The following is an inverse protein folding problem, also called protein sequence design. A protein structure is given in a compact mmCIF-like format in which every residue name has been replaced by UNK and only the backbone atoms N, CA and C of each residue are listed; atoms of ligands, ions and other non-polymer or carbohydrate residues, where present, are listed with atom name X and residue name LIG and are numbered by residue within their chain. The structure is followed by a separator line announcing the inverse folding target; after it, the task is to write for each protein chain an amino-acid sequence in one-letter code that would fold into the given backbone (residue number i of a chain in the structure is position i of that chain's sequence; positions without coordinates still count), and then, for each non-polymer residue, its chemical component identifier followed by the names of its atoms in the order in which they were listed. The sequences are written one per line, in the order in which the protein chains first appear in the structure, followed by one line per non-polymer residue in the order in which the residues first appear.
data_IF_093785581951
#
_entry.id   IF_093785581951
#
_cell.length_a   1.000
_cell.length_b   1.000
_cell.length_c   1.000
_cell.angle_alpha   90.00
_cell.angle_beta   90.00
_cell.angle_gamma   90.00
#
_symmetry.space_group_name_H-M   'P 1'
#
loop_
_entity.id
_entity.type
_entity.pdbx_description
1 polymer ?
#
# COMPACT_ATOMS: atom_id res chain seq x y z
N UNK A 1 9.66 -2.45 -23.11
CA UNK A 1 10.01 -3.64 -22.49
C UNK A 1 10.51 -3.38 -20.90
N UNK A 2 10.35 -4.70 -20.02
CA UNK A 2 11.32 -4.65 -18.85
C UNK A 2 12.46 -4.25 -18.73
N UNK A 3 12.91 -4.02 -18.01
CA UNK A 3 14.50 -4.13 -16.76
C UNK A 3 15.76 -5.21 -17.54
N UNK A 4 14.51 -6.63 -16.58
CA UNK A 4 15.31 -8.40 -16.69
C UNK A 4 14.23 -8.93 -16.52
N UNK A 5 14.24 -9.62 -15.64
CA UNK A 5 13.77 -10.88 -15.27
C UNK A 5 12.11 -10.88 -15.10
N UNK A 6 11.99 -10.48 -14.00
CA UNK A 6 10.16 -10.42 -12.98
C UNK A 6 10.75 -8.80 -12.77
N UNK A 7 9.92 -8.10 -13.51
CA UNK A 7 9.88 -6.51 -13.19
C UNK A 7 8.43 -6.22 -12.53
N UNK A 8 8.07 -5.27 -11.86
CA UNK A 8 7.39 -4.48 -11.21
C UNK A 8 6.80 -3.57 -12.17
N UNK A 9 5.13 -3.21 -12.12
CA UNK A 9 4.75 -2.68 -12.61
C UNK A 9 3.36 -2.18 -12.63
N UNK A 10 2.97 -0.66 -12.71
CA UNK A 10 2.05 0.01 -12.09
C UNK A 10 1.02 0.29 -13.57
N UNK A 11 -0.37 -0.01 -12.87
CA UNK A 11 -1.38 0.05 -13.51
C UNK A 11 -2.20 0.96 -12.76
N UNK A 12 -3.19 2.24 -13.49
CA UNK A 12 -4.64 3.09 -12.97
C UNK A 12 -5.62 2.72 -13.74
N UNK A 13 -7.22 2.68 -12.94
CA UNK A 13 -8.28 2.68 -13.44
C UNK A 13 -8.16 4.21 -14.32
N UNK A 14 -9.07 4.50 -15.73
CA UNK A 14 -9.00 5.64 -16.09
C UNK A 14 -10.51 6.17 -15.29
N UNK A 15 -10.81 7.42 -15.88
CA UNK A 15 -12.06 7.81 -15.39
C UNK A 15 -13.23 7.02 -15.55
N UNK A 16 -13.25 6.63 -16.87
CA UNK A 16 -14.22 4.85 -17.33
C UNK A 16 -13.98 4.00 -16.90
N UNK A 17 -13.65 3.38 -15.30
CA UNK A 17 -13.38 2.38 -14.99
C UNK A 17 -12.59 1.35 -15.50
N UNK A 18 -11.85 1.56 -16.94
CA UNK A 18 -11.08 1.05 -17.69
C UNK A 18 -9.74 1.09 -17.08
N UNK A 19 -8.84 0.00 -16.90
CA UNK A 19 -7.45 -0.18 -17.01
C UNK A 19 -6.67 0.43 -17.53
N UNK A 20 -5.79 1.36 -17.30
CA UNK A 20 -5.03 2.04 -18.12
C UNK A 20 -3.81 0.79 -18.72
N UNK A 21 -3.05 1.31 -20.28
CA UNK A 21 -1.52 0.25 -20.17
C UNK A 21 -0.54 0.39 -18.79
N UNK A 22 0.01 -0.82 -17.92
CA UNK A 22 0.68 -0.56 -17.71
C UNK A 22 2.29 -0.38 -17.76
N UNK A 23 2.68 0.48 -16.96
CA UNK A 23 3.93 1.24 -16.40
C UNK A 23 4.99 0.75 -15.72
N UNK A 24 6.31 0.70 -16.33
CA UNK A 24 6.96 -0.07 -15.38
C UNK A 24 7.73 0.79 -14.87
N UNK A 25 7.72 0.24 -13.67
CA UNK A 25 8.58 1.41 -12.55
C UNK A 25 9.71 1.83 -12.65
N UNK A 26 10.29 1.11 -13.47
CA UNK A 26 11.55 1.84 -13.74
C UNK A 26 12.75 1.42 -12.96
N UNK A 27 13.89 1.96 -13.17
CA UNK A 27 15.25 1.30 -12.26
C UNK A 27 15.80 1.75 -10.78
N UNK A 28 14.81 2.37 -10.44
CA UNK A 28 14.62 2.63 -8.84
C UNK A 28 14.17 1.55 -8.29
N UNK A 29 13.91 0.88 -8.93
CA UNK A 29 12.75 -0.69 -8.35
C UNK A 29 13.45 -1.70 -9.06
N UNK A 30 13.05 -1.85 -10.15
CA UNK A 30 13.53 -2.75 -11.15
C UNK A 30 15.10 -2.56 -11.87
N UNK A 31 15.30 -4.14 -11.76
CA UNK A 31 17.24 -4.79 -12.24
C UNK A 31 16.76 -5.41 -13.18
N UNK A 32 18.21 -5.84 -13.61
CA UNK A 32 17.91 -6.92 -14.89
C UNK A 32 18.03 -8.46 -14.18
N UNK A 33 17.49 -8.10 -12.52
CA UNK A 33 17.32 -9.17 -12.32
C UNK A 33 16.02 -10.16 -11.79
N UNK A 34 15.41 -9.86 -10.51
CA UNK A 34 13.89 -10.56 -10.41
C UNK A 34 13.52 -9.72 -9.42
N UNK A 35 12.45 -8.93 -9.48
CA UNK A 35 12.11 -8.09 -8.59
C UNK A 35 10.30 -8.30 -8.39
N UNK A 36 9.69 -9.42 -7.45
CA UNK A 36 8.92 -9.92 -7.28
C UNK A 36 7.75 -9.13 -5.70
N UNK A 37 6.75 -9.72 -5.31
CA UNK A 37 5.81 -9.64 -3.90
C UNK A 37 6.00 -8.14 -3.84
N UNK A 38 5.30 -6.97 -4.93
CA UNK A 38 4.96 -5.46 -4.10
C UNK A 38 4.11 -5.16 -3.27
N UNK A 39 4.14 -4.70 -2.28
CA UNK A 39 4.01 -4.28 -0.75
C UNK A 39 3.57 -3.13 -1.07
N UNK A 40 2.69 -2.09 -1.19
CA UNK A 40 2.26 -0.37 -1.03
C UNK A 40 1.65 -0.59 0.12
N UNK A 41 2.24 0.12 1.64
CA UNK A 41 1.70 0.12 2.24
C UNK A 41 0.09 1.42 2.84
N UNK A 42 -0.77 1.27 3.10
CA UNK A 42 -2.11 2.49 3.49
C UNK A 42 -1.47 3.73 3.56
N UNK A 43 -0.51 4.47 3.95
CA UNK A 43 0.38 5.63 3.86
C UNK A 43 0.23 6.00 2.02
N UNK A 44 0.07 5.23 1.24
CA UNK A 44 0.60 5.48 -0.14
C UNK A 44 1.89 6.04 -0.66
N UNK A 45 2.88 5.83 0.38
CA UNK A 45 4.18 6.48 -0.16
C UNK A 45 5.23 4.95 0.30
N UNK A 46 5.05 4.26 1.43
CA UNK A 46 6.00 2.95 2.12
C UNK A 46 5.69 2.04 0.95
N UNK A 47 6.63 1.67 0.56
CA UNK A 47 6.99 0.40 -0.99
C UNK A 47 7.93 -0.85 -0.80
N UNK A 48 7.30 -1.76 -0.27
CA UNK A 48 8.00 -2.91 -0.11
C UNK A 48 8.38 -4.16 -1.62
N UNK A 49 9.17 -4.76 -1.51
CA UNK A 49 8.94 -5.54 -2.65
C UNK A 49 10.46 -6.37 -2.09
N UNK A 50 10.30 -7.86 -3.26
CA UNK A 50 11.51 -8.39 -2.49
C UNK A 50 12.03 -8.73 -4.05
N UNK A 51 13.55 -8.70 -4.32
CA UNK A 51 14.62 -8.72 -5.39
C UNK A 51 15.69 -9.66 -4.99
N UNK A 52 16.26 -10.21 -5.79
CA UNK A 52 17.39 -10.59 -6.24
C UNK A 52 18.37 -10.05 -7.03
N UNK A 53 17.46 -8.39 -7.47
CA UNK A 53 19.17 -7.36 -7.95
C UNK A 53 19.73 -6.47 -7.29
N UNK A 54 19.24 -6.14 -6.20
CA UNK A 54 19.83 -5.13 -5.24
C UNK A 54 20.70 -6.06 -4.58
N UNK A 55 21.56 -5.07 -3.47
CA UNK A 55 22.34 -5.74 -2.63
C UNK A 55 21.51 -6.34 -1.40
N UNK A 56 21.72 -7.31 -1.31
CA UNK A 56 20.80 -7.81 0.14
C UNK A 56 21.92 -9.39 0.60
N UNK A 57 21.76 -10.06 1.53
CA UNK A 57 22.45 -10.96 2.60
C UNK A 57 21.83 -12.60 2.14
N UNK A 58 20.69 -13.25 1.18
CA UNK A 58 20.33 -14.18 0.18
C UNK A 58 19.99 -14.13 -1.17
N UNK A 59 19.42 -14.62 -1.85
CA UNK A 59 19.04 -14.64 -3.16
C UNK A 59 17.68 -13.96 -3.04
N UNK A 60 16.28 -14.05 -2.57
CA UNK A 60 15.27 -12.93 -2.75
C UNK A 60 16.09 -11.87 -1.25
N UNK A 61 16.03 -11.12 -1.32
CA UNK A 61 15.23 -10.10 0.24
C UNK A 61 14.19 -9.01 -0.36
N UNK A 62 14.23 -8.68 1.27
CA UNK A 62 13.05 -7.72 0.97
C UNK A 62 13.64 -6.07 1.31
N UNK A 63 12.56 -5.04 0.15
CA UNK A 63 13.86 -3.93 0.39
C UNK A 63 12.50 -3.13 0.28
N UNK A 64 12.62 -1.44 1.05
CA UNK A 64 11.72 -0.55 0.76
C UNK A 64 12.56 0.31 0.12
N UNK A 65 11.27 0.92 -0.19
CA UNK A 65 11.56 2.40 -1.06
C UNK A 65 10.42 3.62 -0.55
N UNK A 66 10.35 4.44 -0.22
CA UNK A 66 9.96 5.85 0.18
C UNK A 66 9.39 6.34 -1.52
N UNK A 67 8.30 6.55 -2.07
CA UNK A 67 8.21 6.64 -3.30
C UNK A 67 8.13 8.37 -3.39
N UNK A 68 7.80 8.82 -2.16
CA UNK A 68 8.07 10.19 -2.32
C UNK A 68 8.97 10.56 -2.41
N UNK A 69 10.20 10.85 -1.65
CA UNK A 69 11.57 11.12 -1.23
C UNK A 69 12.24 10.61 -3.09
N UNK A 70 12.39 11.51 -3.41
CA UNK A 70 13.24 11.70 -4.64
C UNK A 70 14.96 11.34 -4.71
N UNK A 71 15.18 12.06 -3.58
CA UNK A 71 16.37 11.70 -3.20
C UNK A 71 16.59 10.71 -3.03
N UNK A 72 15.93 9.49 -2.33
CA UNK A 72 15.90 8.14 -2.36
C UNK A 72 16.02 7.45 -3.81
N UNK A 73 17.72 7.56 -4.36
CA UNK A 73 17.50 6.80 -5.70
C UNK A 73 17.95 4.81 -5.38
N UNK A 74 18.14 4.64 -4.43
CA UNK A 74 18.21 3.13 -4.67
C UNK A 74 17.17 2.76 -3.24
N UNK A 75 16.26 1.58 -3.39
CA UNK A 75 15.65 0.83 -2.30
C UNK A 75 16.46 0.59 -0.98
N UNK A 76 16.06 0.38 0.22
CA UNK A 76 16.76 0.01 1.53
C UNK A 76 16.55 -1.25 1.41
N UNK A 77 17.82 -2.55 1.68
CA UNK A 77 17.74 -3.25 2.30
C UNK A 77 17.22 -3.27 3.88
N UNK A 78 16.11 -4.04 4.40
CA UNK A 78 15.16 -3.76 5.65
C UNK A 78 15.85 -4.70 6.38
N UNK A 79 17.38 -5.41 6.30
CA UNK A 79 18.21 -5.66 7.55
C UNK A 79 18.05 -7.18 7.70
N UNK A 80 19.03 -7.77 8.84
CA UNK A 80 19.38 -9.30 8.87
C UNK A 80 17.91 -9.48 10.14
N UNK A 81 17.67 -8.89 10.69
CA UNK A 81 16.51 -9.19 11.49
C UNK A 81 15.04 -9.91 10.34
N UNK A 82 15.13 -9.54 9.28
CA UNK A 82 14.00 -10.08 8.44
C UNK A 82 14.52 -10.79 7.10
N UNK A 83 15.96 -10.18 6.63
CA UNK A 83 16.51 -10.59 5.95
C UNK A 83 17.41 -12.10 5.76
N UNK A 84 17.54 -13.01 5.25
CA UNK A 84 18.39 -14.23 5.71
C UNK A 84 19.35 -14.23 4.83
N UNK A 85 20.17 -15.69 4.36
CA UNK A 85 20.57 -16.18 3.50
C UNK A 85 19.52 -17.34 2.76
N UNK A 86 18.70 -17.52 2.92
CA UNK A 86 17.58 -17.63 2.14
C UNK A 86 16.60 -16.90 1.25
N UNK A 87 15.17 -17.50 0.88
CA UNK A 87 14.37 -16.66 0.31
C UNK A 87 13.39 -15.50 1.06
N UNK A 88 13.17 -14.59 0.60
CA UNK A 88 12.19 -13.93 1.78
C UNK A 88 11.67 -13.19 0.22
N UNK A 89 10.12 -13.62 0.22
CA UNK A 89 9.46 -13.23 -0.48
C UNK A 89 8.06 -12.27 -0.51
N UNK A 90 7.72 -12.49 0.99
CA UNK A 90 6.40 -11.66 0.99
C UNK A 90 6.68 -10.53 2.49
N UNK A 91 6.35 -9.49 2.77
CA UNK A 91 5.66 -8.55 3.40
C UNK A 91 4.58 -8.00 3.70
N UNK A 92 3.96 -7.85 4.75
CA UNK A 92 2.52 -6.88 5.15
C UNK A 92 3.02 -6.24 6.10
N UNK A 93 2.68 -5.20 6.41
CA UNK A 93 2.86 -4.39 7.58
C UNK A 93 1.13 -4.33 8.25
N UNK A 94 1.27 -4.08 9.69
CA UNK A 94 -0.15 -3.00 10.32
C UNK A 94 -0.21 -2.01 9.91
N UNK A 95 -1.22 -1.23 10.08
CA UNK A 95 -1.66 0.38 10.37
C UNK A 95 -0.87 1.12 11.21
N UNK A 96 0.14 0.59 12.32
CA UNK A 96 1.24 0.99 13.00
C UNK A 96 2.56 1.64 11.88
N UNK A 97 2.61 0.95 10.96
CA UNK A 97 3.93 1.07 10.06
C UNK A 97 5.14 0.59 10.66
N UNK A 98 5.06 0.20 11.84
CA UNK A 98 6.00 -0.28 12.10
C UNK A 98 6.55 -1.80 12.53
N UNK A 99 5.04 -2.80 12.55
CA UNK A 99 5.08 -4.15 12.62
C UNK A 99 4.82 -4.82 11.59
N UNK A 100 5.49 -5.65 11.07
CA UNK A 100 5.20 -5.97 9.97
C UNK A 100 5.03 -8.04 10.01
N UNK A 101 4.55 -8.55 9.54
CA UNK A 101 4.42 -9.90 9.11
C UNK A 101 4.96 -10.62 7.84
N UNK A 102 5.64 -11.56 8.30
CA UNK A 102 5.81 -12.62 7.48
C UNK A 102 5.54 -14.25 7.41
N UNK A 103 5.84 -14.80 6.40
CA UNK A 103 5.52 -16.20 6.28
C UNK A 103 7.01 -16.75 6.76
N UNK A 104 6.81 -18.02 7.69
CA UNK A 104 8.29 -18.66 7.31
C UNK A 104 7.80 -19.81 7.98
N UNK A 105 8.79 -20.90 7.06
CA UNK A 105 8.49 -22.32 7.30
C UNK A 105 9.46 -22.48 8.56
N UNK A 106 8.51 -23.36 9.06
CA UNK A 106 8.90 -24.13 10.57
C UNK A 106 9.25 -25.55 9.90
N UNK A 107 10.81 -25.62 10.18
CA UNK A 107 11.09 -27.48 10.23
C UNK A 107 10.58 -28.35 10.92
N UNK A 108 10.64 -27.74 12.03
CA UNK A 108 9.96 -29.02 13.29
C UNK A 108 8.25 -28.97 13.03
N UNK A 109 7.56 -28.06 12.89
CA UNK A 109 6.49 -28.34 12.93
C UNK A 109 5.58 -28.97 10.96
N UNK A 110 6.85 -28.65 10.10
CA UNK A 110 6.58 -29.16 8.67
C UNK A 110 5.64 -28.12 7.64
N UNK A 111 4.98 -27.34 8.43
CA UNK A 111 4.32 -25.87 7.59
C UNK A 111 5.10 -24.70 8.18
N UNK A 112 3.96 -23.58 7.69
CA UNK A 112 4.20 -22.00 7.55
C UNK A 112 4.12 -21.57 8.84
N UNK A 113 4.62 -20.71 9.72
CA UNK A 113 4.05 -20.11 10.53
C UNK A 113 3.89 -18.53 10.68
N UNK A 114 3.21 -17.64 10.94
CA UNK A 114 2.97 -16.58 10.90
C UNK A 114 3.83 -15.70 11.87
N UNK A 115 5.24 -14.94 10.90
CA UNK A 115 5.85 -14.30 12.01
C UNK A 115 5.31 -12.91 12.18
N UNK A 116 5.71 -12.31 13.48
CA UNK A 116 6.06 -10.60 13.46
C UNK A 116 7.19 -10.28 13.90
N UNK A 117 7.20 -8.62 13.02
CA UNK A 117 8.84 -8.58 12.96
C UNK A 117 8.48 -6.87 13.40
N UNK A 118 9.56 -6.31 14.29
CA UNK A 118 9.63 -4.61 14.07
C UNK A 118 10.78 -4.21 13.13
N UNK A 119 9.94 -3.10 12.28
CA UNK A 119 10.65 -2.93 11.05
C UNK A 119 12.24 -1.83 12.14
N UNK A 120 12.89 -1.95 11.41
CA UNK A 120 14.37 -0.90 11.54
C UNK A 120 13.47 0.43 10.97
N UNK A 121 13.63 1.57 11.97
CA UNK A 121 13.06 2.91 11.90
C UNK A 121 13.29 3.42 10.33
N UNK A 122 14.59 3.72 10.31
CA UNK A 122 14.53 4.14 8.81
C UNK A 122 13.74 2.99 7.33
N UNK A 123 13.19 1.91 7.75
CA UNK A 123 12.27 1.36 6.90
C UNK A 123 11.00 1.54 7.19
N UNK A 124 10.34 2.44 8.45
CA UNK A 124 8.98 2.44 8.52
C UNK A 124 8.02 2.90 7.96
N UNK A 125 6.95 2.68 8.13
CA UNK A 125 5.34 3.47 7.39
C UNK A 125 4.79 4.47 8.08
N UNK A 126 4.21 5.53 7.33
CA UNK A 126 3.65 6.43 8.59
C UNK A 126 1.94 5.38 8.92
N UNK A 127 2.37 5.53 10.18
CA UNK A 127 0.91 4.98 10.87
C UNK A 127 -0.47 5.98 10.15
N UNK A 128 -1.12 5.11 10.02
CA UNK A 128 -2.65 5.32 9.17
C UNK A 128 -3.95 4.81 10.31
N UNK A 129 -4.87 5.52 10.26
CA UNK A 129 -6.19 5.18 10.26
C UNK A 129 -6.86 4.52 9.47
N UNK A 130 -7.47 3.47 9.11
CA UNK A 130 -8.16 2.49 8.99
C UNK A 130 -10.16 2.84 9.25
N UNK A 131 -10.53 4.04 8.49
CA UNK A 131 -12.27 4.23 8.80
C UNK A 131 -12.98 3.38 7.96
N UNK A 132 -13.72 2.71 8.25
CA UNK A 132 -15.15 1.69 7.44
C UNK A 132 -16.23 3.26 7.24
N UNK A 133 -16.41 3.53 6.40
CA UNK A 133 -17.85 4.27 5.71
C UNK A 133 -18.95 3.41 5.29
N UNK A 134 -19.82 3.86 6.40
CA UNK A 134 -21.47 3.25 5.88
C UNK A 134 -22.34 4.42 5.19
N UNK A 135 -22.61 4.56 4.30
CA UNK A 135 -23.55 5.52 3.59
C UNK A 135 -24.60 4.87 3.42
N UNK A 136 -25.59 5.72 4.15
CA UNK A 136 -27.14 4.85 4.58
C UNK A 136 -28.37 6.53 4.41
N UNK A 137 -29.36 5.97 3.54
CA UNK A 137 -29.88 6.77 3.10
C UNK A 137 -31.44 6.38 3.74
N UNK A 138 -32.24 7.01 4.44
CA UNK A 138 -33.81 6.57 5.27
C UNK A 138 -33.27 5.05 5.56
N UNK A 139 -32.64 4.69 6.17
CA UNK A 139 -32.31 3.60 6.91
C UNK A 139 -31.64 2.29 6.03
N UNK A 140 -31.70 2.42 4.80
CA UNK A 140 -30.85 1.88 3.64
C UNK A 140 -29.47 1.88 3.17
N UNK A 141 -28.54 1.10 2.74
CA UNK A 141 -27.57 1.59 2.10
C UNK A 141 -27.72 2.17 1.19
N UNK A 142 -27.19 2.85 1.14
CA UNK A 142 -26.91 3.79 -0.20
C UNK A 142 -25.58 3.82 -1.05
N UNK A 143 -25.93 3.09 -2.32
CA UNK A 143 -24.66 2.87 -3.19
C UNK A 143 -24.94 3.57 -4.31
N UNK A 144 -23.32 3.67 -5.14
CA UNK A 144 -23.12 3.98 -6.31
C UNK A 144 -23.23 5.80 -5.61
N UNK A 145 -22.66 5.92 -4.45
CA UNK A 145 -22.43 7.37 -3.99
C UNK A 145 -21.21 8.17 -4.06
N UNK A 146 -20.93 8.77 -4.75
CA UNK A 146 -19.41 9.49 -4.77
C UNK A 146 -18.69 10.21 -3.48
N UNK A 147 -18.01 9.38 -3.12
CA UNK A 147 -16.88 10.11 -1.89
C UNK A 147 -15.84 10.86 -2.40
N UNK A 148 -15.75 12.06 -1.79
CA UNK A 148 -14.33 12.73 -2.33
C UNK A 148 -13.81 13.24 -0.73
N UNK A 149 -13.02 12.90 -0.24
CA UNK A 149 -12.21 12.62 0.48
C UNK A 149 -10.87 14.25 0.36
N UNK A 150 -11.02 14.99 0.90
CA UNK A 150 -9.98 15.99 0.89
C UNK A 150 -9.11 16.04 1.85
N UNK A 151 -7.91 16.11 1.90
CA UNK A 151 -6.83 16.39 2.98
C UNK A 151 -6.77 17.83 3.12
N UNK A 152 -6.79 18.59 4.07
CA UNK A 152 -6.90 19.96 4.20
C UNK A 152 -5.78 20.46 4.75
N UNK A 153 -4.73 19.81 5.13
CA UNK A 153 -3.37 19.65 5.54
C UNK A 153 -2.57 20.04 4.08
N UNK A 154 -2.73 18.79 3.61
CA UNK A 154 -1.93 18.67 2.21
C UNK A 154 -2.86 19.50 1.04
N UNK A 155 -3.99 19.86 1.00
CA UNK A 155 -4.19 20.58 -0.39
C UNK A 155 -4.46 19.26 -1.15
N UNK A 156 -4.37 17.78 -1.03
CA UNK A 156 -4.81 17.00 -1.99
C UNK A 156 -6.47 16.16 -1.87
N UNK A 157 -6.51 15.76 -2.80
CA UNK A 157 -7.90 15.12 -2.64
C UNK A 157 -8.20 13.78 -3.61
N UNK A 158 -9.32 12.35 -2.98
CA UNK A 158 -8.90 11.72 -3.60
C UNK A 158 -10.43 11.18 -3.27
N UNK A 159 -11.11 10.53 -4.69
CA UNK A 159 -12.63 10.43 -5.10
C UNK A 159 -12.64 8.84 -5.14
N UNK A 160 -13.54 8.17 -4.09
CA UNK A 160 -14.09 6.98 -3.67
C UNK A 160 -15.83 6.92 -4.77
N UNK A 161 -16.08 5.95 -4.95
CA UNK A 161 -17.30 5.37 -5.32
C UNK A 161 -18.10 3.97 -3.84
N UNK A 162 -19.01 4.24 -3.40
CA UNK A 162 -19.55 3.63 -2.72
C UNK A 162 -20.00 2.06 -3.76
N UNK A 163 -19.50 0.55 -2.94
CA UNK A 163 -20.04 -0.10 -3.90
C UNK A 163 -21.28 -0.32 -4.18
N UNK A 164 -21.80 -1.26 -5.28
CA UNK A 164 -23.02 -1.47 -5.55
C UNK A 164 -23.75 -2.73 -4.61
N UNK A 165 -22.61 -3.09 -3.62
CA UNK A 165 -23.22 -4.48 -2.66
C UNK A 165 -23.21 -4.10 -1.32
N UNK A 166 -23.14 -4.86 -0.79
CA UNK A 166 -22.48 -4.48 0.74
C UNK A 166 -21.17 -4.17 1.05
N UNK A 167 -20.43 -4.31 0.31
CA UNK A 167 -19.15 -4.09 0.87
C UNK A 167 -18.91 -2.62 1.47
N UNK A 168 -18.41 -2.19 2.51
CA UNK A 168 -18.12 -1.02 2.92
C UNK A 168 -16.51 -0.61 2.42
N UNK A 169 -16.97 0.88 2.04
CA UNK A 169 -16.04 1.68 1.91
C UNK A 169 -14.80 2.01 3.25
N UNK A 170 -13.51 1.42 2.85
CA UNK A 170 -12.28 1.76 3.55
C UNK A 170 -11.59 2.99 3.39
N UNK A 171 -11.27 3.69 4.01
CA UNK A 171 -10.40 4.86 3.90
C UNK A 171 -9.07 4.60 5.03
N UNK A 172 -7.80 5.60 3.93
CA UNK A 172 -6.65 5.23 5.36
C UNK A 172 -6.43 6.57 5.29
N UNK A 173 -6.09 7.39 6.82
CA UNK A 173 -6.38 8.83 6.85
C UNK A 173 -5.04 8.65 7.50
N UNK A 174 -4.15 9.50 7.41
CA UNK A 174 -2.94 10.46 8.21
C UNK A 174 -3.45 10.65 10.05
N UNK A 175 -2.83 9.91 11.14
CA UNK A 175 -3.86 10.61 12.28
C UNK A 175 -3.13 12.23 12.34
N UNK A 176 -1.98 12.80 11.84
CA UNK A 176 -1.89 14.14 12.06
C UNK A 176 -2.58 15.05 11.20
N UNK A 177 -3.34 14.96 10.21
CA UNK A 177 -4.06 15.38 9.04
C UNK A 177 -5.28 16.07 9.38
N UNK A 178 -5.87 17.01 9.02
CA UNK A 178 -7.63 17.54 8.80
C UNK A 178 -7.93 16.92 7.74
N UNK A 179 -9.13 16.34 7.61
CA UNK A 179 -9.90 15.72 6.40
C UNK A 179 -11.60 16.77 6.39
N UNK A 180 -11.79 16.73 5.33
CA UNK A 180 -12.87 17.15 4.69
C UNK A 180 -13.90 15.60 3.99
N UNK A 181 -14.72 15.35 4.18
CA UNK A 181 -15.19 13.83 3.36
C UNK A 181 -16.70 14.43 2.89
N UNK A 182 -16.50 14.80 1.75
CA UNK A 182 -18.34 15.14 0.81
C UNK A 182 -18.67 13.83 0.28
N UNK A 183 -19.87 13.57 0.43
CA UNK A 183 -20.71 12.26 0.23
C UNK A 183 -21.68 13.14 -0.72
N UNK A 184 -21.84 12.43 -2.48
CA UNK A 184 -22.69 12.74 -3.81
C UNK A 184 -23.27 11.77 -3.84
N UNK A 185 -24.48 11.75 -3.50
CA UNK A 185 -25.81 11.06 -3.96
C UNK A 185 -26.31 11.90 -4.86
N UNK A 186 -27.02 11.44 -6.19
CA UNK A 186 -27.20 12.58 -7.19
C UNK A 186 -28.70 12.03 -7.27
N UNK A 187 -29.68 12.95 -6.51
CA UNK A 187 -29.59 14.54 -7.51
C UNK A 187 -29.00 15.42 -5.70
N UNK A 188 -28.56 14.51 -4.48
CA UNK A 188 -28.81 15.28 -3.63
C UNK A 188 -27.04 15.57 -3.27
N UNK A 189 -26.25 16.59 -2.72
CA UNK A 189 -25.25 16.75 -1.94
C UNK A 189 -25.10 17.05 -1.02
N UNK A 190 -24.33 16.02 0.16
CA UNK A 190 -24.22 15.81 1.68
C UNK A 190 -22.69 16.14 1.99
N UNK A 191 -22.19 17.18 2.85
CA UNK A 191 -21.02 17.42 3.49
C UNK A 191 -20.98 16.72 4.42
N UNK A 192 -19.82 16.23 5.03
CA UNK A 192 -19.51 15.85 6.34
C UNK A 192 -18.27 16.29 6.70
N UNK A 193 -17.94 17.20 7.79
CA UNK A 193 -16.63 17.27 7.96
C UNK A 193 -16.41 16.30 9.04
N UNK A 194 -15.02 15.80 9.09
CA UNK A 194 -14.25 14.90 10.62
C UNK A 194 -13.09 16.13 10.45
N UNK A 195 -13.03 16.55 11.59
CA UNK A 195 -12.00 17.12 12.37
C UNK A 195 -11.23 16.26 13.60
#
# INVERSE_FOLDING_TARGET
GGQGGYDIWVTHKSKNSSWLKPTNLGKRINTPRNETSPYLHADNNSFYFSSNGWKGFGDMDLFYLDLNNITMKQPLNIGQEINSEGNESEIMLKKDGKTAYRSEWNKDKKNYDLVTYSLPEKCRAKAVHLINLNVIDKQMPAYNCKIEVLNLTEGSSVSYYTPSDEEKTCLALMPTDNYLIKINKSPQNTTISII
#
